data_IF_837413851745
#
_entry.id   IF_837413851745
#
_cell.length_a   1.000
_cell.length_b   1.000
_cell.length_c   1.000
_cell.angle_alpha   90.00
_cell.angle_beta   90.00
_cell.angle_gamma   90.00
#
_symmetry.space_group_name_H-M   'P 1'
#
loop_
_entity.id
_entity.type
_entity.pdbx_description
1 polymer ?
#
# COMPACT_ATOMS: atom_id res chain seq x y z
N UNK A 1 32.91 -1.93 -55.47
CA UNK A 1 34.00 -0.89 -55.44
C UNK A 1 33.94 -0.43 -53.81
N UNK A 2 34.23 -0.81 -52.83
CA UNK A 2 33.99 -0.36 -51.11
C UNK A 2 35.57 0.57 -51.46
N UNK A 3 35.20 1.62 -50.78
CA UNK A 3 36.08 2.43 -50.50
C UNK A 3 36.18 2.66 -48.74
N UNK A 4 37.14 2.33 -48.27
CA UNK A 4 37.51 2.46 -47.21
C UNK A 4 37.56 4.02 -46.57
N UNK A 5 37.16 4.12 -45.19
CA UNK A 5 37.10 5.53 -44.47
C UNK A 5 38.28 6.04 -43.43
N UNK A 6 39.32 6.50 -43.39
CA UNK A 6 40.78 6.42 -42.65
C UNK A 6 40.37 7.37 -41.29
N UNK A 7 40.58 6.50 -40.22
CA UNK A 7 40.76 7.40 -38.87
C UNK A 7 42.00 8.45 -39.09
N UNK A 8 41.66 9.50 -38.01
CA UNK A 8 43.51 9.97 -37.86
C UNK A 8 43.00 9.91 -35.60
N UNK A 9 44.42 9.45 -35.29
CA UNK A 9 44.32 9.46 -33.44
C UNK A 9 44.47 10.84 -33.28
N UNK A 10 44.18 11.12 -32.25
CA UNK A 10 45.73 11.46 -31.06
C UNK A 10 45.25 13.08 -30.81
N UNK A 11 45.18 12.77 -29.25
CA UNK A 11 45.99 13.71 -27.87
C UNK A 11 44.80 15.04 -27.64
N UNK A 12 44.08 14.63 -26.52
CA UNK A 12 44.96 14.81 -25.20
C UNK A 12 45.18 16.55 -25.01
N UNK A 13 44.12 17.29 -24.80
CA UNK A 13 44.69 18.66 -23.86
C UNK A 13 43.32 18.55 -23.16
N UNK A 14 43.43 18.32 -21.45
CA UNK A 14 42.67 18.95 -20.69
C UNK A 14 43.02 20.70 -20.16
N UNK A 15 42.28 21.49 -20.45
CA UNK A 15 41.99 22.53 -19.20
C UNK A 15 40.75 23.04 -19.04
N UNK A 16 41.26 23.54 -17.86
CA UNK A 16 40.45 23.80 -16.45
C UNK A 16 39.68 25.15 -16.53
N UNK A 17 38.22 25.49 -17.44
CA UNK A 17 37.38 26.17 -17.46
C UNK A 17 36.14 26.00 -16.92
N UNK A 18 35.74 24.66 -16.59
CA UNK A 18 34.59 24.00 -17.04
C UNK A 18 33.81 23.89 -15.01
N UNK A 19 34.78 23.76 -14.31
CA UNK A 19 34.36 23.86 -12.17
C UNK A 19 34.34 24.92 -11.81
N UNK A 20 34.34 26.12 -12.23
CA UNK A 20 33.78 27.28 -11.36
C UNK A 20 32.27 27.88 -11.67
N UNK A 21 31.24 27.15 -12.35
CA UNK A 21 29.73 27.85 -12.40
C UNK A 21 29.38 27.03 -11.01
N UNK A 22 29.54 26.06 -11.22
CA UNK A 22 28.81 25.05 -10.42
C UNK A 22 29.05 25.33 -8.73
N UNK A 23 30.06 25.84 -8.25
CA UNK A 23 30.57 25.97 -6.94
C UNK A 23 29.77 27.36 -6.15
N UNK A 24 29.46 28.52 -7.08
CA UNK A 24 28.96 29.49 -6.97
C UNK A 24 27.25 29.28 -6.22
N UNK A 25 26.79 28.09 -7.36
CA UNK A 25 25.25 28.12 -6.89
C UNK A 25 24.88 27.02 -6.12
N UNK A 26 26.48 26.49 -4.87
CA UNK A 26 25.40 25.61 -3.81
C UNK A 26 26.13 26.67 -2.86
N UNK A 27 27.13 27.92 -2.80
CA UNK A 27 26.84 28.52 -1.30
C UNK A 27 25.71 29.36 -1.46
N UNK A 28 25.27 29.72 -2.57
CA UNK A 28 24.07 30.86 -2.15
C UNK A 28 22.79 30.49 -1.56
N UNK A 29 22.75 28.45 -2.32
CA UNK A 29 21.50 28.06 -1.35
C UNK A 29 21.36 27.78 0.39
N UNK A 30 22.60 27.70 0.85
CA UNK A 30 22.84 27.13 2.29
C UNK A 30 23.17 28.70 3.04
N UNK A 31 22.91 29.93 2.73
CA UNK A 31 22.73 31.19 3.32
C UNK A 31 21.62 31.38 3.79
N UNK A 32 20.30 30.71 3.16
CA UNK A 32 19.19 31.04 3.24
C UNK A 32 18.11 30.49 4.41
N UNK A 33 18.83 29.60 5.57
CA UNK A 33 18.23 28.47 6.57
C UNK A 33 18.75 29.02 8.02
N UNK A 34 19.07 30.31 7.78
CA UNK A 34 19.79 30.25 9.37
C UNK A 34 18.36 31.63 9.63
N UNK A 35 17.33 31.64 9.57
CA UNK A 35 16.91 32.73 10.36
C UNK A 35 15.39 32.25 10.75
N UNK A 36 15.06 31.05 10.82
CA UNK A 36 13.58 31.26 12.00
C UNK A 36 14.20 29.32 12.80
N UNK A 37 14.61 29.50 13.96
CA UNK A 37 14.27 29.07 15.16
C UNK A 37 15.16 29.47 16.39
N UNK A 38 14.30 29.63 17.22
CA UNK A 38 15.26 30.13 18.83
C UNK A 38 14.43 29.58 19.79
N UNK A 39 14.91 28.34 19.98
CA UNK A 39 14.20 27.12 21.13
C UNK A 39 15.49 26.24 21.01
N UNK A 40 16.52 26.53 21.62
CA UNK A 40 17.58 24.99 21.82
C UNK A 40 18.85 26.17 22.68
N UNK A 41 18.42 25.82 24.11
CA UNK A 41 19.51 26.56 24.98
C UNK A 41 18.80 26.53 26.10
N UNK A 42 18.57 25.30 26.88
CA UNK A 42 18.53 25.04 28.21
C UNK A 42 18.71 23.37 28.36
N UNK A 43 20.08 22.79 28.38
CA UNK A 43 20.60 21.85 29.26
C UNK A 43 21.71 21.84 29.54
N UNK A 44 22.16 22.85 30.82
CA UNK A 44 23.02 22.69 31.99
C UNK A 44 22.62 22.07 32.93
N UNK A 45 23.45 20.58 33.21
CA UNK A 45 23.95 20.30 34.42
C UNK A 45 23.17 19.77 35.56
N UNK A 46 22.89 18.31 35.14
CA UNK A 46 22.34 17.69 36.61
C UNK A 46 23.56 16.83 37.48
N UNK A 47 23.88 17.38 38.05
CA UNK A 47 25.08 16.39 39.45
C UNK A 47 24.55 15.19 40.06
N UNK A 48 25.32 13.90 39.37
CA UNK A 48 24.71 13.06 40.27
C UNK A 48 25.82 13.00 41.23
N UNK A 49 24.95 13.09 42.78
CA UNK A 49 26.05 12.85 43.78
C UNK A 49 25.43 10.72 44.08
N UNK A 50 26.82 10.26 44.22
CA UNK A 50 26.28 8.62 44.70
C UNK A 50 26.73 8.56 46.04
N UNK A 51 25.85 8.74 46.64
CA UNK A 51 25.54 7.80 47.86
C UNK A 51 25.21 6.29 48.25
N UNK A 52 26.06 5.60 48.47
CA UNK A 52 26.05 4.59 48.80
C UNK A 52 24.87 4.01 50.10
N UNK A 53 24.56 3.36 49.69
CA UNK A 53 23.38 2.48 50.87
C UNK A 53 23.39 1.00 50.47
N UNK A 54 23.44 0.50 51.68
CA UNK A 54 23.92 -1.08 51.84
C UNK A 54 22.25 -1.52 51.71
N UNK A 55 23.07 -2.78 51.13
CA UNK A 55 21.95 -3.92 51.07
C UNK A 55 21.48 -5.07 52.63
N UNK A 56 20.07 -4.84 52.81
CA UNK A 56 19.81 -5.76 54.10
C UNK A 56 19.43 -6.51 53.39
N UNK A 57 19.55 -8.62 54.11
CA UNK A 57 18.78 -9.60 53.29
C UNK A 57 17.40 -9.51 53.12
N UNK A 58 17.44 -10.58 51.73
CA UNK A 58 15.88 -11.33 51.61
C UNK A 58 15.23 -12.07 52.99
N UNK A 59 13.86 -11.35 52.81
CA UNK A 59 12.89 -12.13 53.39
C UNK A 59 11.47 -12.97 52.85
N UNK A 60 11.80 -13.90 52.30
CA UNK A 60 11.15 -14.80 52.54
C UNK A 60 9.39 -14.19 52.80
N UNK A 61 8.54 -14.08 51.83
CA UNK A 61 7.34 -13.99 51.95
C UNK A 61 6.34 -14.23 50.67
N UNK A 62 5.16 -15.03 50.89
CA UNK A 62 4.76 -16.05 50.78
C UNK A 62 3.96 -15.89 49.46
N UNK A 63 3.84 -16.88 48.35
CA UNK A 63 3.49 -16.67 47.20
C UNK A 63 1.36 -16.65 47.28
N UNK A 64 1.23 -15.13 47.14
CA UNK A 64 -0.70 -14.60 46.88
C UNK A 64 -0.63 -15.30 45.45
N UNK A 65 -1.32 -15.92 45.51
CA UNK A 65 -2.05 -16.70 43.62
C UNK A 65 -2.91 -15.22 43.39
N UNK A 66 -2.34 -14.47 43.06
CA UNK A 66 -3.15 -13.32 42.58
C UNK A 66 -3.50 -13.94 40.95
N UNK A 67 -4.24 -14.27 40.37
CA UNK A 67 -4.57 -14.11 38.96
C UNK A 67 -4.84 -13.23 38.34
N UNK A 68 -3.81 -13.14 37.30
CA UNK A 68 -3.45 -11.66 36.53
C UNK A 68 -4.92 -12.07 35.34
N UNK A 69 -6.00 -11.45 35.21
CA UNK A 69 -6.58 -11.67 34.31
C UNK A 69 -5.90 -10.90 33.27
N UNK A 70 -5.41 -11.87 31.99
CA UNK A 70 -5.30 -11.58 30.50
C UNK A 70 -5.84 -10.28 30.30
N UNK A 71 -5.71 -8.95 30.17
CA UNK A 71 -6.62 -7.95 29.64
C UNK A 71 -6.96 -8.59 28.09
N UNK A 72 -8.09 -9.08 27.90
CA UNK A 72 -8.63 -9.49 26.51
C UNK A 72 -8.90 -8.27 25.58
N UNK A 73 -8.10 -7.17 25.85
CA UNK A 73 -7.92 -5.73 25.30
C UNK A 73 -7.47 -5.87 23.73
N UNK A 74 -6.99 -7.64 22.73
CA UNK A 74 -6.85 -7.07 21.49
C UNK A 74 -8.14 -6.93 20.80
N UNK A 75 -8.42 -5.93 20.07
CA UNK A 75 -9.55 -5.88 19.07
C UNK A 75 -9.94 -6.97 18.39
N UNK A 76 -10.76 -7.20 17.94
CA UNK A 76 -10.99 -8.43 17.33
C UNK A 76 -10.45 -8.42 15.85
N UNK A 77 -9.76 -9.74 15.31
CA UNK A 77 -8.91 -9.66 14.38
C UNK A 77 -9.96 -9.52 12.80
N UNK A 78 -9.53 -8.64 12.39
CA UNK A 78 -10.51 -8.50 10.84
C UNK A 78 -9.90 -9.06 9.85
N UNK A 79 -10.65 -10.70 10.11
CA UNK A 79 -10.22 -11.04 8.86
C UNK A 79 -11.33 -11.37 8.04
N UNK A 80 -11.19 -11.84 6.81
CA UNK A 80 -12.62 -12.42 5.72
C UNK A 80 -11.90 -13.17 4.55
N UNK A 81 -12.98 -14.47 4.34
CA UNK A 81 -12.28 -15.35 3.74
C UNK A 81 -13.94 -15.58 2.70
N UNK A 82 -13.09 -15.93 1.34
CA UNK A 82 -14.01 -16.12 0.50
C UNK A 82 -13.87 -17.51 -0.62
N UNK A 83 -14.17 -18.52 -0.78
CA UNK A 83 -13.73 -19.49 -1.75
C UNK A 83 -15.22 -19.78 -3.15
N UNK A 84 -14.74 -19.40 -4.13
CA UNK A 84 -15.32 -19.03 -5.58
C UNK A 84 -15.08 -20.39 -6.33
N UNK A 85 -15.93 -20.76 -6.61
CA UNK A 85 -15.67 -22.09 -7.56
C UNK A 85 -17.24 -22.03 -8.93
N UNK A 86 -16.69 -22.05 -10.32
CA UNK A 86 -17.34 -22.05 -10.98
C UNK A 86 -16.69 -23.25 -12.24
N UNK A 87 -16.96 -23.16 -13.32
CA UNK A 87 -16.84 -24.13 -14.45
C UNK A 87 -15.53 -23.54 -15.04
N UNK A 88 -15.26 -22.35 -14.79
CA UNK A 88 -14.03 -21.63 -15.06
C UNK A 88 -13.00 -21.84 -14.53
N UNK A 89 -12.99 -21.59 -13.02
CA UNK A 89 -11.92 -21.30 -11.91
C UNK A 89 -12.15 -21.83 -10.38
N UNK A 90 -11.54 -21.71 -9.93
CA UNK A 90 -11.15 -21.94 -8.47
C UNK A 90 -10.65 -21.40 -7.38
N UNK A 91 -11.13 -20.56 -6.72
CA UNK A 91 -10.64 -18.86 -6.27
C UNK A 91 -10.59 -19.67 -4.74
N UNK A 92 -9.95 -19.46 -3.88
CA UNK A 92 -9.79 -19.65 -2.25
C UNK A 92 -9.06 -18.20 -1.88
N UNK A 93 -9.34 -17.27 -1.26
CA UNK A 93 -9.19 -15.82 -0.79
C UNK A 93 -9.46 -15.66 0.84
N UNK A 94 -7.96 -15.58 1.37
CA UNK A 94 -8.23 -15.02 2.92
C UNK A 94 -7.79 -13.52 2.88
N UNK A 95 -8.23 -12.37 3.45
CA UNK A 95 -7.53 -10.89 3.84
C UNK A 95 -7.51 -10.40 5.52
N UNK A 96 -6.16 -10.24 6.13
CA UNK A 96 -6.12 -9.93 7.08
C UNK A 96 -5.85 -7.84 7.28
N UNK A 97 -7.02 -7.40 8.08
CA UNK A 97 -6.72 -5.95 8.01
C UNK A 97 -5.92 -5.31 8.42
N UNK A 98 -5.30 -6.13 9.63
CA UNK A 98 -4.69 -5.70 10.77
C UNK A 98 -3.58 -6.92 11.08
N UNK A 99 -2.66 -6.92 9.15
CA UNK A 99 -1.71 -7.79 8.89
C UNK A 99 -0.49 -6.68 9.15
N UNK A 100 0.74 -7.79 8.79
CA UNK A 100 2.03 -6.95 8.70
C UNK A 100 2.41 -7.03 7.43
N UNK A 101 1.72 -7.27 6.41
CA UNK A 101 1.98 -7.18 4.54
C UNK A 101 2.53 -8.52 4.28
N UNK A 102 2.13 -9.65 4.92
CA UNK A 102 2.44 -11.07 4.15
C UNK A 102 1.76 -11.14 2.85
N UNK A 103 2.04 -11.58 2.25
CA UNK A 103 1.47 -12.33 0.47
C UNK A 103 1.90 -13.79 0.20
N UNK A 104 1.02 -14.53 0.18
CA UNK A 104 0.95 -15.79 -0.63
C UNK A 104 -0.09 -15.85 -1.47
N UNK A 105 0.35 -15.13 -2.67
CA UNK A 105 -0.36 -15.05 -3.62
C UNK A 105 0.02 -15.75 -5.35
N UNK A 106 -0.99 -16.90 -5.30
CA UNK A 106 -0.67 -18.35 -6.61
C UNK A 106 -2.13 -18.05 -7.35
N UNK A 107 -2.13 -16.89 -8.38
CA UNK A 107 -3.60 -16.85 -9.35
C UNK A 107 -3.12 -17.52 -10.78
N UNK A 108 -1.96 -17.95 -11.36
CA UNK A 108 -1.18 -18.56 -12.56
C UNK A 108 -1.29 -17.42 -13.18
N UNK A 109 -1.65 -16.09 -12.52
CA UNK A 109 -0.83 -14.91 -13.58
C UNK A 109 -0.17 -14.35 -12.89
N UNK A 110 1.10 -14.26 -13.06
CA UNK A 110 2.17 -13.62 -12.51
C UNK A 110 2.80 -12.09 -12.49
N UNK A 111 2.04 -11.28 -13.20
CA UNK A 111 2.00 -10.26 -13.02
C UNK A 111 1.06 -9.75 -12.37
N UNK A 112 -0.17 -10.37 -12.20
CA UNK A 112 -1.19 -10.23 -11.53
C UNK A 112 -0.99 -10.65 -9.63
N UNK A 113 0.04 -11.57 -9.83
CA UNK A 113 0.45 -12.09 -8.49
C UNK A 113 1.55 -11.02 -8.02
N UNK A 114 2.19 -10.37 -8.96
CA UNK A 114 3.17 -9.17 -8.43
C UNK A 114 2.28 -7.83 -7.94
N UNK A 115 1.45 -7.40 -8.64
CA UNK A 115 0.38 -6.59 -8.17
C UNK A 115 -0.11 -6.76 -6.91
N UNK A 116 -0.83 -8.13 -6.38
CA UNK A 116 -1.45 -8.22 -5.42
C UNK A 116 -0.44 -8.33 -4.07
N UNK A 117 0.78 -8.97 -4.46
CA UNK A 117 1.93 -8.07 -3.39
C UNK A 117 2.43 -6.63 -3.10
N UNK A 118 1.92 -5.60 -3.97
CA UNK A 118 2.17 -4.34 -3.87
C UNK A 118 0.64 -4.12 -2.80
N UNK A 119 -0.41 -4.87 -2.84
CA UNK A 119 -1.49 -4.45 -2.08
C UNK A 119 -1.15 -4.55 -1.07
N UNK A 120 -0.73 -6.22 -0.47
CA UNK A 120 -0.31 -6.62 0.76
C UNK A 120 0.90 -5.79 1.36
N UNK A 121 1.70 -5.71 0.99
CA UNK A 121 3.35 -5.03 1.20
C UNK A 121 2.86 -3.56 1.79
N UNK A 122 2.49 -2.85 0.76
CA UNK A 122 1.63 -1.11 1.06
C UNK A 122 0.88 -1.00 2.07
N UNK A 123 -0.33 -2.17 1.98
CA UNK A 123 -1.40 -1.73 2.99
C UNK A 123 -1.32 -2.30 4.34
N UNK A 124 -0.16 -3.31 4.64
CA UNK A 124 0.09 -4.20 6.10
C UNK A 124 -1.25 -4.87 5.75
N UNK A 125 -1.99 -5.61 4.60
CA UNK A 125 -2.67 -6.57 4.63
C UNK A 125 -2.08 -7.84 4.58
N UNK A 126 -2.55 -9.06 5.61
CA UNK A 126 -1.74 -10.45 5.37
C UNK A 126 -2.71 -10.75 4.14
N UNK A 127 -2.73 -11.42 3.09
CA UNK A 127 -2.89 -11.58 1.81
C UNK A 127 -2.78 -13.11 1.46
N UNK A 128 -3.91 -14.13 1.06
CA UNK A 128 -3.35 -15.22 0.85
C UNK A 128 -4.51 -14.88 -0.49
N UNK A 129 -4.17 -15.94 -1.63
CA UNK A 129 -4.52 -15.86 -2.69
C UNK A 129 -4.87 -17.80 -3.48
N UNK A 130 -5.57 -18.36 -3.49
CA UNK A 130 -5.06 -19.84 -4.39
C UNK A 130 -6.23 -19.46 -5.58
N UNK A 131 -5.62 -19.56 -6.69
CA UNK A 131 -6.87 -19.34 -8.48
C UNK A 131 -5.94 -21.03 -9.02
N UNK A 132 -6.64 -21.25 -9.47
CA UNK A 132 -6.76 -22.40 -10.60
C UNK A 132 -7.78 -21.67 -11.72
N UNK A 133 -7.59 -21.42 -12.84
CA UNK A 133 -8.38 -21.22 -14.07
C UNK A 133 -8.07 -21.46 -15.50
N UNK A 134 -8.96 -21.09 -16.53
CA UNK A 134 -9.22 -21.70 -17.89
C UNK A 134 -8.27 -20.27 -18.17
N UNK A 135 -6.78 -20.53 -17.76
CA UNK A 135 -5.59 -19.03 -18.55
C UNK A 135 -5.17 -19.73 -20.14
N UNK A 136 -5.55 -20.73 -20.43
CA UNK A 136 -5.28 -21.10 -21.90
C UNK A 136 -6.22 -20.60 -22.60
N UNK A 137 -7.36 -20.32 -22.23
CA UNK A 137 -7.98 -19.56 -23.38
C UNK A 137 -7.83 -18.16 -23.31
N UNK A 138 -8.05 -17.40 -21.89
CA UNK A 138 -7.12 -16.29 -21.37
C UNK A 138 -6.51 -15.86 -20.10
N UNK A 139 -6.43 -14.71 -20.43
CA UNK A 139 -6.53 -14.56 -18.57
C UNK A 139 -7.93 -13.83 -17.83
N UNK A 140 -8.55 -14.05 -17.95
CA UNK A 140 -9.99 -13.11 -18.18
C UNK A 140 -10.76 -13.42 -17.05
N UNK A 141 -11.15 -14.84 -17.31
CA UNK A 141 -11.88 -15.24 -16.23
C UNK A 141 -11.27 -15.45 -14.82
N UNK A 142 -10.00 -16.07 -15.00
CA UNK A 142 -9.22 -15.79 -13.71
C UNK A 142 -8.73 -14.54 -12.87
N UNK A 143 -8.36 -13.31 -13.80
CA UNK A 143 -8.49 -12.22 -12.98
C UNK A 143 -9.70 -11.79 -12.39
N UNK A 144 -10.85 -11.81 -13.06
CA UNK A 144 -12.16 -11.15 -12.58
C UNK A 144 -12.45 -11.66 -11.64
N UNK A 145 -12.51 -13.44 -11.84
CA UNK A 145 -13.31 -14.26 -10.09
C UNK A 145 -12.20 -13.88 -8.96
N UNK A 146 -11.16 -13.66 -9.33
CA UNK A 146 -9.88 -13.71 -8.24
C UNK A 146 -10.56 -12.33 -7.54
N UNK A 147 -10.73 -11.12 -8.65
CA UNK A 147 -11.14 -9.79 -8.01
C UNK A 147 -12.82 -9.76 -7.54
N UNK A 148 -13.37 -10.61 -7.55
CA UNK A 148 -14.45 -10.68 -7.31
C UNK A 148 -14.89 -11.45 -5.54
N UNK A 149 -13.56 -12.59 -5.61
CA UNK A 149 -13.87 -13.46 -4.26
C UNK A 149 -12.76 -12.62 -3.03
N UNK A 150 -11.94 -11.94 -4.17
CA UNK A 150 -11.26 -10.66 -3.04
C UNK A 150 -12.02 -9.39 -2.63
N UNK A 151 -12.79 -9.35 -3.24
CA UNK A 151 -13.55 -8.10 -3.01
C UNK A 151 -14.81 -8.64 -2.18
N UNK A 152 -15.30 -9.90 -2.24
CA UNK A 152 -16.15 -10.64 -0.99
C UNK A 152 -15.53 -10.60 0.61
N UNK A 153 -14.13 -11.29 -0.15
CA UNK A 153 -13.15 -11.56 1.44
C UNK A 153 -13.34 -9.75 2.25
N UNK A 154 -12.69 -8.98 1.32
CA UNK A 154 -12.48 -7.42 1.97
C UNK A 154 -13.50 -7.10 3.02
N UNK A 155 -15.24 -7.33 2.08
CA UNK A 155 -16.24 -6.70 2.56
C UNK A 155 -16.38 -7.70 4.00
N UNK A 156 -16.53 -8.76 3.86
CA UNK A 156 -16.35 -9.69 5.62
C UNK A 156 -15.65 -9.40 6.62
N UNK A 157 -14.22 -9.11 5.60
CA UNK A 157 -12.97 -7.99 6.78
C UNK A 157 -13.59 -7.33 7.34
N UNK A 158 -14.25 -6.08 6.38
CA UNK A 158 -14.28 -4.70 7.10
C UNK A 158 -15.45 -4.70 8.00
N UNK A 159 -16.51 -5.79 8.01
CA UNK A 159 -17.98 -6.35 8.79
C UNK A 159 -18.91 -5.06 8.32
N UNK A 160 -19.28 -4.31 9.81
CA UNK A 160 -20.48 -3.62 9.81
C UNK A 160 -19.57 -2.13 9.49
N UNK A 161 -18.38 -1.31 9.07
CA UNK A 161 -17.85 -0.66 9.16
C UNK A 161 -18.23 0.27 9.74
N UNK A 162 -17.97 -0.16 11.39
CA UNK A 162 -18.27 0.79 12.06
C UNK A 162 -16.27 1.01 12.62
N UNK A 163 -16.36 2.64 13.10
CA UNK A 163 -15.32 2.72 13.92
C UNK A 163 -14.05 3.16 13.17
N UNK A 164 -14.25 2.67 11.92
CA UNK A 164 -13.25 3.13 10.86
C UNK A 164 -13.12 4.53 10.06
N UNK A 165 -12.01 4.90 9.83
CA UNK A 165 -12.02 6.23 8.69
C UNK A 165 -13.02 6.40 7.47
N UNK A 166 -12.98 5.32 6.88
CA UNK A 166 -14.02 5.21 5.69
C UNK A 166 -13.70 5.69 4.34
N UNK A 167 -13.01 6.45 4.65
CA UNK A 167 -12.20 7.23 3.46
C UNK A 167 -10.77 7.30 3.36
N UNK A 168 -10.18 7.02 2.11
CA UNK A 168 -9.00 7.21 2.13
C UNK A 168 -8.47 7.90 0.94
N UNK A 169 -7.02 8.63 1.00
CA UNK A 169 -6.88 9.22 -0.37
C UNK A 169 -5.29 9.04 -0.53
N UNK A 170 -4.66 8.72 -1.29
CA UNK A 170 -3.15 8.73 -1.62
C UNK A 170 -2.88 8.42 -3.12
N UNK A 171 -2.10 9.68 -2.90
CA UNK A 171 -0.27 9.66 -4.78
C UNK A 171 0.33 8.90 -4.03
N UNK A 172 0.94 7.76 -5.40
CA UNK A 172 1.88 6.81 -5.37
C UNK A 172 2.66 7.35 -6.80
N UNK A 173 3.92 7.82 -6.86
CA UNK A 173 4.93 8.18 -7.97
C UNK A 173 5.65 6.55 -8.05
N UNK A 174 5.93 6.22 -9.43
CA UNK A 174 6.72 5.14 -9.74
C UNK A 174 7.35 5.34 -10.58
N UNK A 175 9.14 6.15 -10.69
CA UNK A 175 9.50 7.00 -11.81
C UNK A 175 8.79 8.00 -11.88
N UNK A 176 8.66 7.89 -13.35
CA UNK A 176 7.78 9.10 -14.27
C UNK A 176 6.28 9.09 -14.16
N UNK A 177 5.48 7.58 -13.17
CA UNK A 177 4.27 7.15 -13.78
C UNK A 177 3.95 8.34 -12.24
N UNK A 178 2.93 8.56 -12.13
CA UNK A 178 2.06 9.11 -11.05
C UNK A 178 0.35 8.82 -11.54
N UNK A 179 -0.03 8.11 -10.15
CA UNK A 179 -1.53 7.74 -9.77
C UNK A 179 -2.13 8.22 -8.55
N UNK A 180 -3.33 8.60 -8.39
CA UNK A 180 -3.99 8.79 -7.38
C UNK A 180 -5.37 8.54 -7.16
N UNK A 181 -5.28 7.77 -6.16
CA UNK A 181 -6.45 6.54 -5.23
C UNK A 181 -7.22 7.24 -4.40
N UNK A 182 -8.32 7.32 -4.47
CA UNK A 182 -9.58 7.57 -3.29
C UNK A 182 -10.31 6.05 -3.23
N UNK A 183 -10.47 5.98 -2.23
CA UNK A 183 -11.65 5.07 -1.95
C UNK A 183 -12.60 5.68 -0.62
N UNK A 184 -14.27 5.28 -1.16
CA UNK A 184 -15.17 4.95 0.24
C UNK A 184 -15.62 3.75 0.31
N UNK A 185 -15.35 3.50 1.48
CA UNK A 185 -16.28 2.35 1.68
C UNK A 185 -17.86 2.25 2.46
N UNK A 186 -18.77 2.65 1.38
CA UNK A 186 -19.66 3.21 1.75
C UNK A 186 -20.80 2.04 1.25
N UNK A 187 -20.61 1.27 0.69
CA UNK A 187 -21.71 -0.66 0.44
C UNK A 187 -22.34 0.35 -0.97
N UNK A 188 -21.95 1.00 -1.68
CA UNK A 188 -22.09 1.06 -2.92
C UNK A 188 -20.78 1.18 -3.95
N UNK A 189 -21.22 -0.09 -4.86
CA UNK A 189 -20.12 -0.40 -5.64
C UNK A 189 -20.04 0.41 -6.99
N UNK A 190 -18.82 1.61 -7.19
CA UNK A 190 -18.61 2.49 -8.58
C UNK A 190 -17.41 2.49 -8.39
N UNK A 191 -16.65 2.28 -9.68
CA UNK A 191 -15.68 2.86 -9.97
C UNK A 191 -15.70 3.92 -11.25
N UNK A 192 -14.60 4.99 -10.87
CA UNK A 192 -14.49 6.01 -11.69
C UNK A 192 -12.57 5.37 -12.52
N UNK A 193 -12.59 5.39 -13.29
CA UNK A 193 -11.40 5.22 -13.75
C UNK A 193 -10.92 5.56 -15.20
N UNK A 194 -9.37 6.40 -14.96
CA UNK A 194 -9.12 7.28 -16.25
C UNK A 194 -7.69 7.46 -16.75
N UNK A 195 -7.34 6.17 -16.08
CA UNK A 195 -5.88 5.49 -16.55
C UNK A 195 -5.79 5.76 -17.72
N UNK A 196 -4.54 5.64 -18.85
CA UNK A 196 -4.44 5.41 -19.75
C UNK A 196 -3.26 4.39 -20.31
N UNK A 197 -3.24 3.28 -20.45
CA UNK A 197 -1.94 2.52 -20.06
C UNK A 197 -1.85 2.36 -21.77
N UNK A 198 -0.34 2.41 -22.24
CA UNK A 198 -0.08 2.75 -23.47
C UNK A 198 0.18 1.25 -24.55
N UNK A 199 0.34 0.44 -23.59
CA UNK A 199 0.72 -1.00 -23.86
C UNK A 199 -0.39 -2.10 -23.87
N UNK A 200 -0.57 -2.70 -25.09
CA UNK A 200 -1.70 -4.05 -24.87
C UNK A 200 -1.17 -4.66 -23.60
N UNK A 201 -0.13 -4.94 -23.71
CA UNK A 201 0.63 -6.30 -22.47
C UNK A 201 1.54 -5.85 -21.73
N UNK A 202 2.10 -6.11 -20.77
CA UNK A 202 3.07 -6.26 -19.76
C UNK A 202 2.94 -7.58 -19.07
N UNK A 203 4.74 -7.65 -19.85
CA UNK A 203 4.97 -9.88 -20.02
C UNK A 203 3.77 -10.27 -20.47
N UNK A 204 3.09 -11.34 -19.93
CA UNK A 204 2.00 -11.63 -20.73
C UNK A 204 0.59 -11.50 -20.26
N UNK A 205 0.57 -10.57 -19.39
CA UNK A 205 -0.95 -10.01 -19.02
C UNK A 205 -1.79 -8.94 -19.94
N UNK A 206 -2.84 -9.13 -20.12
CA UNK A 206 -3.38 -7.98 -20.52
C UNK A 206 -3.46 -6.70 -19.97
N UNK A 207 -3.39 -5.62 -20.51
CA UNK A 207 -3.90 -4.33 -19.71
C UNK A 207 -5.45 -3.91 -19.26
N UNK A 208 -5.92 -4.61 -20.86
CA UNK A 208 -7.38 -4.07 -20.47
C UNK A 208 -8.07 -5.20 -19.01
N UNK A 209 -7.37 -5.90 -17.94
CA UNK A 209 -7.83 -6.60 -17.71
C UNK A 209 -7.21 -5.85 -15.80
N UNK A 210 -6.60 -4.57 -15.84
CA UNK A 210 -6.20 -3.96 -14.72
C UNK A 210 -7.66 -3.31 -14.66
N UNK A 211 -8.71 -2.68 -15.67
CA UNK A 211 -9.49 -2.28 -15.35
C UNK A 211 -11.38 -2.65 -14.48
N UNK A 212 -10.82 -3.91 -15.28
CA UNK A 212 -11.58 -4.95 -15.24
C UNK A 212 -11.58 -5.56 -13.65
N UNK A 213 -10.45 -5.96 -13.47
CA UNK A 213 -9.85 -5.86 -12.17
C UNK A 213 -10.09 -5.55 -10.92
N UNK A 214 -10.04 -3.83 -10.79
CA UNK A 214 -11.10 -2.72 -10.14
C UNK A 214 -12.42 -3.03 -9.69
N UNK A 215 -13.00 -3.11 -10.90
CA UNK A 215 -14.49 -2.97 -11.37
C UNK A 215 -15.36 -4.74 -10.52
N UNK A 216 -14.43 -5.54 -10.93
CA UNK A 216 -15.08 -6.58 -10.01
C UNK A 216 -14.70 -6.23 -8.69
N UNK A 217 -13.78 -5.94 -8.43
CA UNK A 217 -13.32 -5.62 -7.05
C UNK A 217 -14.71 -4.72 -6.13
N UNK A 218 -14.28 -3.94 -6.85
CA UNK A 218 -15.83 -2.32 -6.20
C UNK A 218 -16.86 -3.30 -6.32
N UNK A 219 -17.38 -4.37 -7.03
CA UNK A 219 -18.67 -4.32 -7.32
C UNK A 219 -18.93 -5.43 -5.83
N UNK A 220 -18.31 -6.51 -5.67
CA UNK A 220 -17.87 -7.26 -4.35
C UNK A 220 -17.33 -6.37 -3.33
N UNK A 221 -16.68 -5.64 -2.87
CA UNK A 221 -16.34 -4.89 -1.50
C UNK A 221 -17.63 -3.88 -1.40
N UNK A 222 -18.11 -3.54 -2.60
CA UNK A 222 -19.29 -2.64 -2.27
C UNK A 222 -18.59 -0.82 -1.69
N UNK A 223 -17.50 -1.12 -2.79
CA UNK A 223 -16.82 0.29 -2.44
C UNK A 223 -17.16 1.70 -3.56
N UNK A 224 -16.77 2.68 -3.58
CA UNK A 224 -16.54 3.62 -4.14
C UNK A 224 -15.06 3.80 -4.48
N UNK A 225 -14.86 3.68 -5.73
CA UNK A 225 -13.37 3.70 -6.00
C UNK A 225 -13.01 4.95 -7.30
N UNK A 226 -11.70 5.87 -6.82
CA UNK A 226 -11.44 6.72 -7.99
C UNK A 226 -10.26 6.22 -8.26
N UNK A 227 -9.54 6.18 -9.58
CA UNK A 227 -8.67 5.64 -9.94
C UNK A 227 -8.23 6.70 -11.17
N UNK A 228 -6.92 7.80 -11.07
CA UNK A 228 -6.60 8.85 -11.92
C UNK A 228 -5.00 9.00 -11.87
N UNK A 229 -4.44 8.61 -13.57
CA UNK A 229 -3.37 9.14 -14.19
C UNK A 229 -3.24 10.69 -13.71
N UNK A 230 -2.28 10.73 -13.19
CA UNK A 230 -1.85 12.24 -13.36
C UNK A 230 -0.58 12.31 -14.19
N UNK A 231 0.61 11.33 -14.21
CA UNK A 231 1.58 11.56 -15.08
C UNK A 231 1.93 9.73 -15.75
N UNK A 232 2.87 9.59 -16.54
CA UNK A 232 3.34 8.15 -16.86
C UNK A 232 3.41 7.69 -18.40
N UNK A 233 3.81 7.05 -18.76
CA UNK A 233 4.69 6.80 -19.80
C UNK A 233 4.84 4.88 -20.09
N UNK A 234 5.62 4.46 -18.81
CA UNK A 234 5.45 2.95 -18.78
C UNK A 234 4.40 2.39 -18.63
N UNK A 235 3.33 1.53 -18.83
CA UNK A 235 2.57 0.62 -18.78
C UNK A 235 2.77 -0.20 -17.72
N UNK A 236 4.07 -0.39 -16.85
CA UNK A 236 4.48 -1.31 -15.60
C UNK A 236 4.25 -0.20 -14.45
N UNK A 237 5.02 0.79 -15.04
CA UNK A 237 5.03 1.84 -14.13
C UNK A 237 3.73 2.28 -13.41
N UNK A 238 2.86 2.42 -14.42
CA UNK A 238 1.53 3.18 -14.79
C UNK A 238 0.75 1.99 -13.33
N UNK A 239 0.30 0.97 -13.95
CA UNK A 239 -0.35 0.17 -13.22
C UNK A 239 0.14 -0.29 -11.51
N UNK A 240 1.66 -0.69 -11.44
CA UNK A 240 2.06 -0.81 -10.14
C UNK A 240 1.94 0.40 -9.30
N UNK A 241 1.84 1.78 -9.55
CA UNK A 241 1.97 3.25 -8.91
C UNK A 241 0.20 2.65 -8.38
N UNK A 242 -0.53 2.40 -9.29
CA UNK A 242 -1.58 2.47 -8.86
C UNK A 242 -2.26 0.98 -8.06
N UNK A 243 -1.74 -0.07 -8.08
CA UNK A 243 -2.06 -0.82 -7.11
C UNK A 243 -1.59 -0.17 -5.68
N UNK A 244 -0.19 0.21 -5.53
CA UNK A 244 0.37 1.00 -4.38
C UNK A 244 -0.52 1.79 -3.50
N UNK A 245 -0.70 2.79 -4.39
CA UNK A 245 -1.64 3.84 -4.27
C UNK A 245 -2.97 3.58 -3.90
N UNK A 246 -3.68 2.25 -4.66
CA UNK A 246 -4.87 1.44 -3.89
C UNK A 246 -4.47 1.13 -2.38
N UNK A 247 -3.20 0.10 -2.58
CA UNK A 247 -3.29 -0.26 -1.01
C UNK A 247 -3.10 0.46 0.17
N UNK A 248 -2.44 1.95 0.00
CA UNK A 248 -2.57 2.97 0.95
C UNK A 248 -3.21 3.38 1.22
N UNK A 249 -4.18 4.09 -0.27
CA UNK A 249 -5.81 4.64 0.52
C UNK A 249 -6.63 3.37 0.39
N UNK A 250 -6.72 2.44 0.70
CA UNK A 250 -7.44 1.31 1.69
C UNK A 250 -7.27 0.91 2.44
N UNK A 251 -5.85 1.36 3.30
CA UNK A 251 -5.14 0.86 4.60
C UNK A 251 -6.06 1.95 5.60
N UNK A 252 -5.85 3.43 4.85
CA UNK A 252 -6.22 4.47 5.19
C UNK A 252 -7.58 4.65 5.67
N UNK A 253 -8.44 3.79 4.93
CA UNK A 253 -9.75 3.89 4.89
C UNK A 253 -10.51 3.07 5.70
N UNK A 254 -9.51 1.57 6.47
CA UNK A 254 -9.92 0.92 6.86
C UNK A 254 -9.32 1.25 8.21
N UNK A 255 -8.55 1.98 8.73
CA UNK A 255 -7.89 2.32 10.00
C UNK A 255 -8.62 2.66 10.86
N UNK A 256 -8.76 1.87 12.11
CA UNK A 256 -9.69 2.91 13.14
C UNK A 256 -9.38 4.37 13.18
N UNK A 257 -10.90 5.07 13.39
CA UNK A 257 -10.95 6.47 13.69
C UNK A 257 -11.08 6.65 15.57
N UNK A 258 -9.62 7.14 15.89
CA UNK A 258 -9.88 6.74 17.38
C UNK A 258 -10.96 7.93 17.82
N UNK A 259 -11.33 8.79 17.54
CA UNK A 259 -12.31 9.78 17.58
C UNK A 259 -13.77 9.09 17.42
N UNK A 260 -14.11 8.47 16.43
CA UNK A 260 -15.69 7.71 16.50
C UNK A 260 -15.28 6.15 16.38
N UNK A 261 -14.62 5.53 17.49
CA UNK A 261 -14.68 4.08 17.95
C UNK A 261 -15.93 3.60 18.07
N UNK A 262 -16.48 2.26 17.36
CA UNK A 262 -17.78 2.05 17.92
C UNK A 262 -19.15 2.37 16.97
N UNK A 263 -18.59 3.62 16.25
CA UNK A 263 -19.72 4.58 15.50
C UNK A 263 -19.82 4.72 14.17
N UNK A 264 -20.70 4.48 13.17
CA UNK A 264 -20.93 4.33 12.29
C UNK A 264 -20.66 5.79 11.38
N UNK A 265 -19.71 5.59 10.49
CA UNK A 265 -19.13 6.78 10.12
C UNK A 265 -19.98 7.53 8.33
N UNK A 266 -21.47 7.77 9.00
CA UNK A 266 -22.35 7.83 8.18
C UNK A 266 -23.51 8.94 8.66
N UNK A 267 -24.11 9.50 8.13
CA UNK A 267 -24.97 10.59 8.54
C UNK A 267 -26.69 9.83 8.57
N UNK A 268 -26.71 9.00 7.42
CA UNK A 268 -27.59 7.92 7.74
C UNK A 268 -27.87 6.99 9.00
N UNK A 269 -26.75 6.96 9.07
CA UNK A 269 -26.70 5.62 10.58
C UNK A 269 -26.24 3.99 9.99
N UNK A 270 -26.72 4.23 8.68
CA UNK A 270 -26.32 2.85 8.19
C UNK A 270 -24.98 2.83 6.65
N UNK A 271 -24.32 1.69 6.91
CA UNK A 271 -23.43 1.36 5.33
C UNK A 271 -23.58 0.06 5.12
N UNK A 272 -24.89 -0.52 4.74
CA UNK A 272 -25.00 -1.18 4.07
C UNK A 272 -24.38 -1.45 2.43
N UNK A 273 -23.75 -2.91 1.96
CA UNK A 273 -24.02 -3.34 0.70
C UNK A 273 -25.04 -3.55 0.22
N UNK A 274 -25.75 -2.57 -0.69
CA UNK A 274 -27.04 -2.32 -1.64
C UNK A 274 -26.49 -3.46 -2.61
#
# INVERSE_FOLDING_TARGET
MCREASFPSLRNSGSAVECKCISRRIEEKQARAAEFCPLYSSLRSIRVSSSSATIPALRSMAASNGSVSVDDTAPPVRIGREIRNTKETKVDVSIGLDGTGNCDCDTGIPFLDHMLDQIASHGLFDLSIKAVGDTHIDDHHTNEDVALAFGTALARAIGNRSGIHRYGDFSVPLDEALVHVVVDLCGRPCLRYTATIPTQRVGQYDTQLVEHFFQSLCNTSGMTLHIRQLDGTNSHHIIEAMFKAFARALRQACEPDPRRIGKVPSSKGVLSRM
#
